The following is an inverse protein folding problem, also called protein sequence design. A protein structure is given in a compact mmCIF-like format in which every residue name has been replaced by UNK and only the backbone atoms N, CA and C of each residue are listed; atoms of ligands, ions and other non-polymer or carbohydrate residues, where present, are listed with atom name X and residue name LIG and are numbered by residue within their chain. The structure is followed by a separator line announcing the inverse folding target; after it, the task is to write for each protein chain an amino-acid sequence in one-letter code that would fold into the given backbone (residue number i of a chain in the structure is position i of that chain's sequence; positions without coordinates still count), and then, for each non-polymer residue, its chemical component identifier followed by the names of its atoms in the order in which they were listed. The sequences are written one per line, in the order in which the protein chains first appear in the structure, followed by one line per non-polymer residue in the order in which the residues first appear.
data_IF_226598088350
#
_entry.id   IF_226598088350
#
_cell.length_a   1.000
_cell.length_b   1.000
_cell.length_c   1.000
_cell.angle_alpha   90.00
_cell.angle_beta   90.00
_cell.angle_gamma   90.00
#
_symmetry.space_group_name_H-M   'P 1'
#
loop_
_entity.id
_entity.type
_entity.pdbx_description
1 polymer ?
#
# COMPACT_ATOMS: atom_id res chain seq x y z
N UNK A 1 -27.41 16.81 15.89
CA UNK A 1 -26.42 15.72 16.18
C UNK A 1 -26.94 15.08 14.40
N UNK A 2 -26.51 14.88 13.38
CA UNK A 2 -27.29 13.71 12.71
C UNK A 2 -26.10 12.20 13.13
N UNK A 3 -27.44 11.60 13.54
CA UNK A 3 -26.78 10.05 13.28
C UNK A 3 -26.05 9.76 12.66
N UNK A 4 -25.02 9.25 12.39
CA UNK A 4 -24.44 8.54 11.01
C UNK A 4 -24.96 7.41 10.98
N UNK A 5 -25.51 6.83 10.03
CA UNK A 5 -25.97 5.43 9.46
C UNK A 5 -24.68 4.73 9.50
N UNK A 6 -24.61 3.75 10.53
CA UNK A 6 -23.95 2.37 9.54
C UNK A 6 -23.68 2.04 8.71
N UNK A 7 -22.36 1.80 7.91
CA UNK A 7 -21.97 1.47 6.74
C UNK A 7 -22.61 0.03 6.57
N UNK A 8 -23.10 0.35 5.33
CA UNK A 8 -24.65 -1.17 5.01
C UNK A 8 -23.10 -2.28 4.88
N UNK A 9 -24.08 -3.28 4.86
CA UNK A 9 -23.22 -4.72 4.12
C UNK A 9 -23.10 -4.97 2.93
N UNK A 10 -23.66 -4.24 2.05
CA UNK A 10 -23.60 -3.97 0.37
C UNK A 10 -22.78 -3.50 -0.08
N UNK A 11 -22.36 -2.20 0.53
CA UNK A 11 -21.27 -1.63 0.49
C UNK A 11 -20.16 -1.70 0.96
N UNK A 12 -19.75 -2.88 1.86
CA UNK A 12 -18.61 -3.25 2.04
C UNK A 12 -17.93 -4.26 1.58
N UNK A 13 -17.05 -4.09 0.33
CA UNK A 13 -16.03 -5.01 -0.51
C UNK A 13 -14.85 -5.46 1.27
N UNK A 14 -15.19 -7.27 1.54
CA UNK A 14 -13.95 -7.62 1.93
C UNK A 14 -12.28 -7.33 1.45
N UNK A 15 -11.18 -7.19 2.37
CA UNK A 15 -9.92 -6.97 1.43
C UNK A 15 -9.41 -7.61 2.35
N UNK A 16 -8.18 -8.30 1.15
CA UNK A 16 -7.57 -9.03 1.71
C UNK A 16 -5.91 -8.32 2.51
N UNK A 17 -5.49 -8.61 3.26
CA UNK A 17 -3.99 -8.20 3.95
C UNK A 17 -3.16 -9.15 2.85
N UNK A 18 -2.24 -8.86 2.18
CA UNK A 18 -1.05 -9.62 1.69
C UNK A 18 0.40 -9.09 2.69
N UNK A 19 0.64 -9.50 3.43
CA UNK A 19 1.92 -8.84 4.03
C UNK A 19 3.02 -9.35 3.07
N UNK A 20 3.53 -8.97 2.35
CA UNK A 20 5.00 -9.82 1.98
C UNK A 20 6.16 -9.68 2.46
N UNK A 21 7.05 -10.44 2.19
CA UNK A 21 8.64 -10.59 2.41
C UNK A 21 9.13 -9.73 3.09
N UNK A 22 9.89 -9.31 3.87
CA UNK A 22 10.89 -8.45 4.85
C UNK A 22 11.84 -7.95 4.13
N UNK A 23 11.98 -6.95 3.63
CA UNK A 23 13.57 -5.91 3.36
C UNK A 23 13.95 -4.76 4.67
N UNK A 24 14.95 -5.33 4.88
CA UNK A 24 15.77 -4.36 5.64
C UNK A 24 15.86 -2.84 5.38
N UNK A 25 15.78 -1.75 6.24
CA UNK A 25 16.08 -0.77 6.12
C UNK A 25 17.34 -0.07 6.70
N UNK A 26 18.09 -0.21 5.95
CA UNK A 26 19.45 0.68 6.33
C UNK A 26 19.12 2.62 7.28
N UNK A 27 18.91 2.51 8.61
CA UNK A 27 19.17 3.58 8.94
C UNK A 27 17.63 4.54 8.89
N UNK A 28 17.52 5.81 8.14
CA UNK A 28 16.74 6.93 8.15
C UNK A 28 15.88 6.30 6.76
N UNK A 29 15.25 6.11 6.30
CA UNK A 29 14.41 5.42 4.75
C UNK A 29 14.29 7.43 4.15
N UNK A 30 15.08 6.74 3.27
CA UNK A 30 14.58 8.31 2.38
C UNK A 30 13.87 8.16 1.13
N UNK A 31 13.73 8.34 -0.07
CA UNK A 31 12.53 8.35 -1.18
C UNK A 31 13.16 7.43 -1.85
N UNK A 32 14.22 7.13 -2.65
CA UNK A 32 15.37 6.56 -2.82
C UNK A 32 15.38 4.75 -2.46
N UNK A 33 15.36 4.21 -0.78
CA UNK A 33 15.62 2.83 -0.65
C UNK A 33 13.74 3.02 -0.45
N UNK A 34 12.80 4.24 -0.60
CA UNK A 34 11.25 3.93 -0.29
C UNK A 34 10.99 3.40 -1.93
N UNK A 35 11.29 3.90 -2.91
CA UNK A 35 11.49 2.91 -4.21
C UNK A 35 11.86 1.47 -4.35
N UNK A 36 13.04 1.84 -4.35
CA UNK A 36 13.69 0.26 -4.05
C UNK A 36 12.39 -0.61 -2.78
N UNK A 37 12.29 -0.21 -2.15
CA UNK A 37 11.13 -1.65 -1.49
C UNK A 37 9.99 -1.74 -2.11
N UNK A 38 9.19 -0.97 -3.01
CA UNK A 38 8.12 -0.78 -3.67
C UNK A 38 8.68 -2.08 -5.08
N UNK A 39 9.81 -1.59 -5.33
CA UNK A 39 9.93 -2.63 -6.68
C UNK A 39 10.29 -3.72 -5.98
N UNK A 40 10.73 -4.06 -5.59
CA UNK A 40 11.80 -5.47 -4.85
C UNK A 40 10.70 -6.23 -4.11
N UNK A 41 9.53 -5.81 -2.96
CA UNK A 41 8.49 -5.64 -2.17
C UNK A 41 7.24 -5.99 -2.58
N UNK A 42 6.94 -4.83 -3.04
CA UNK A 42 5.44 -4.77 -3.44
C UNK A 42 5.08 -5.31 -4.69
N UNK A 43 5.69 -5.34 -5.92
CA UNK A 43 5.51 -5.77 -7.18
C UNK A 43 5.43 -7.59 -6.78
N UNK A 44 6.42 -8.24 -6.22
CA UNK A 44 6.02 -9.59 -6.10
C UNK A 44 5.37 -9.67 -4.98
N UNK A 45 5.08 -8.85 -3.89
CA UNK A 45 3.77 -9.25 -3.55
C UNK A 45 2.86 -9.48 -4.06
N UNK A 46 2.03 -8.38 -5.35
CA UNK A 46 1.11 -8.49 -5.48
C UNK A 46 0.99 -9.58 -6.43
N UNK A 47 1.78 -9.89 -7.10
CA UNK A 47 2.01 -11.06 -8.00
C UNK A 47 1.38 -12.39 -6.95
N UNK A 48 2.22 -12.89 -6.10
CA UNK A 48 1.96 -13.59 -4.53
C UNK A 48 0.14 -13.52 -4.21
N UNK A 49 -0.45 -12.58 -4.37
CA UNK A 49 -1.59 -12.18 -3.95
C UNK A 49 -2.64 -13.05 -4.63
N UNK A 50 -2.27 -13.03 -5.71
CA UNK A 50 -3.81 -13.29 -6.81
C UNK A 50 -4.26 -12.56 -6.78
N UNK A 51 -4.04 -11.39 -6.60
CA UNK A 51 -5.44 -10.26 -6.44
C UNK A 51 -5.52 -9.69 -7.88
N UNK A 52 -6.23 -9.82 -8.52
CA UNK A 52 -6.32 -9.01 -9.65
C UNK A 52 -5.92 -7.27 -9.68
N UNK A 53 -4.94 -7.06 -10.31
CA UNK A 53 -4.46 -5.82 -10.93
C UNK A 53 -5.80 -4.74 -10.48
N UNK A 54 -6.96 -4.74 -11.43
CA UNK A 54 -8.08 -4.20 -10.92
C UNK A 54 -8.73 -4.21 -9.99
N UNK A 55 -8.39 -4.22 -9.22
CA UNK A 55 -9.02 -4.81 -7.58
C UNK A 55 -7.97 -4.58 -6.75
N UNK A 56 -6.62 -4.11 -6.92
CA UNK A 56 -5.50 -3.49 -5.87
C UNK A 56 -5.74 -2.25 -5.82
N UNK A 57 -5.72 -2.13 -4.17
CA UNK A 57 -5.66 -0.78 -3.59
C UNK A 57 -4.41 -0.76 -3.12
N UNK A 58 -3.82 0.51 -3.46
CA UNK A 58 -2.42 0.89 -2.90
C UNK A 58 -2.98 1.57 -2.08
N UNK A 59 -2.17 1.42 -0.57
CA UNK A 59 -2.06 2.35 0.56
C UNK A 59 -1.28 2.72 1.43
N UNK A 60 -0.61 3.61 1.83
CA UNK A 60 0.11 4.67 2.48
C UNK A 60 0.28 5.64 3.37
N UNK A 61 0.75 5.82 3.91
CA UNK A 61 0.83 7.44 4.92
C UNK A 61 0.95 8.34 4.02
N UNK A 62 0.90 9.65 4.27
CA UNK A 62 1.17 11.12 3.60
C UNK A 62 2.54 11.39 4.14
N UNK A 63 3.45 10.51 4.48
CA UNK A 63 5.11 11.07 4.61
C UNK A 63 5.80 11.93 3.29
N UNK A 64 6.45 12.65 4.07
CA UNK A 64 7.25 13.28 3.02
C UNK A 64 7.42 12.45 1.35
N UNK A 65 8.69 11.28 1.58
CA UNK A 65 9.41 10.20 1.04
C UNK A 65 8.22 9.46 0.00
N UNK A 66 7.11 9.55 0.99
CA UNK A 66 6.03 8.39 0.03
C UNK A 66 5.33 9.74 -1.07
N UNK A 67 5.34 11.05 -0.63
CA UNK A 67 4.68 11.69 -2.02
C UNK A 67 5.70 12.48 -2.57
N UNK A 68 6.80 12.38 -2.84
CA UNK A 68 8.21 12.80 -3.56
C UNK A 68 8.17 12.76 -4.92
N UNK A 69 8.68 13.63 -5.68
CA UNK A 69 8.40 13.34 -7.18
C UNK A 69 9.27 12.05 -7.68
N UNK A 70 10.27 11.60 -6.69
CA UNK A 70 10.68 10.19 -6.95
C UNK A 70 9.89 9.45 -6.78
N UNK A 71 9.11 9.02 -5.78
CA UNK A 71 7.73 8.16 -5.77
C UNK A 71 6.77 8.08 -6.52
N UNK A 72 6.91 9.40 -6.93
CA UNK A 72 5.38 9.37 -8.10
C UNK A 72 5.89 9.16 -9.23
N UNK A 73 7.40 9.43 -10.09
CA UNK A 73 6.88 9.50 -11.21
C UNK A 73 7.63 7.85 -12.07
#
# INVERSE_FOLDING_TARGET
KKKKEGLNTREVKDTIKFGGGSLMVEGRMDAEQYVAILEQGLLQSMEESGISECDIIFQQDNDPKHTSRRAQR
#
